data_IF_008633052633
#
_entry.id   IF_008633052633
#
_cell.length_a   1.000
_cell.length_b   1.000
_cell.length_c   1.000
_cell.angle_alpha   90.00
_cell.angle_beta   90.00
_cell.angle_gamma   90.00
#
_symmetry.space_group_name_H-M   'P 1'
#
loop_
_entity.id
_entity.type
_entity.pdbx_description
1 polymer ?
#
# COMPACT_ATOMS: atom_id res chain seq x y z
N UNK A 1 -1.70 22.19 -15.34
CA UNK A 1 -0.50 21.38 -14.50
C UNK A 1 -1.14 20.80 -13.49
N UNK A 2 -1.45 21.57 -12.67
CA UNK A 2 -2.58 21.12 -11.37
C UNK A 2 -3.54 20.52 -11.33
N UNK A 3 -4.42 20.86 -12.30
CA UNK A 3 -5.84 20.52 -12.86
C UNK A 3 -5.58 19.28 -13.09
N UNK A 4 -4.75 18.96 -13.79
CA UNK A 4 -4.69 17.23 -14.30
C UNK A 4 -4.06 16.22 -12.44
N UNK A 5 -3.17 16.75 -12.03
CA UNK A 5 -2.57 16.36 -11.05
C UNK A 5 -4.09 16.15 -9.66
N UNK A 6 -4.80 16.83 -9.53
CA UNK A 6 -5.91 16.98 -8.67
C UNK A 6 -6.98 15.73 -9.64
N UNK A 7 -7.46 15.81 -10.62
CA UNK A 7 -8.20 14.78 -11.57
C UNK A 7 -7.31 13.46 -11.23
N UNK A 8 -5.84 13.04 -11.57
CA UNK A 8 -5.46 11.95 -10.91
C UNK A 8 -5.73 11.54 -9.57
N UNK A 9 -5.37 12.56 -8.90
CA UNK A 9 -5.70 12.04 -7.57
C UNK A 9 -6.47 11.51 -7.21
N UNK A 10 -7.84 12.00 -7.84
CA UNK A 10 -9.49 11.97 -7.67
C UNK A 10 -9.58 10.50 -7.85
N UNK A 11 -8.95 10.13 -8.85
CA UNK A 11 -9.30 8.90 -9.72
C UNK A 11 -8.14 7.65 -8.38
N UNK A 12 -7.09 7.98 -8.47
CA UNK A 12 -6.57 7.39 -7.72
C UNK A 12 -7.35 7.22 -6.24
N UNK A 13 -8.10 8.06 -5.60
CA UNK A 13 -8.94 8.01 -4.68
C UNK A 13 -9.73 7.22 -4.72
N UNK A 14 -10.42 7.02 -5.36
CA UNK A 14 -11.56 6.34 -5.81
C UNK A 14 -10.83 4.75 -5.95
N UNK A 15 -10.00 4.79 -6.43
CA UNK A 15 -9.67 3.44 -6.64
C UNK A 15 -8.92 2.66 -4.88
N UNK A 16 -8.24 3.79 -4.47
CA UNK A 16 -8.25 3.07 -2.49
C UNK A 16 -9.67 2.87 -2.02
N UNK A 17 -10.79 3.62 -2.34
CA UNK A 17 -11.75 3.51 -1.58
C UNK A 17 -12.20 2.30 -2.47
N UNK A 18 -12.77 1.71 -3.76
CA UNK A 18 -12.40 0.49 -3.88
C UNK A 18 -11.91 -0.53 -3.38
N UNK A 19 -10.23 -0.22 -3.04
CA UNK A 19 -9.55 -1.29 -2.22
C UNK A 19 -9.84 -1.82 -0.98
N UNK A 20 -10.67 -0.22 -0.72
CA UNK A 20 -10.56 -0.77 0.92
C UNK A 20 -12.10 -2.13 1.34
N UNK A 21 -12.87 -1.82 0.03
CA UNK A 21 -13.78 -2.59 0.07
C UNK A 21 -13.70 -4.33 -0.13
N UNK A 22 -12.25 -4.51 -0.87
CA UNK A 22 -11.60 -6.13 -1.34
C UNK A 22 -11.07 -5.91 0.39
N UNK A 23 -10.29 -5.18 1.10
CA UNK A 23 -9.56 -4.99 2.11
C UNK A 23 -10.87 -6.05 3.42
N UNK A 24 -11.71 -5.41 3.58
CA UNK A 24 -13.16 -5.62 4.00
C UNK A 24 -13.67 -6.96 3.37
N UNK A 25 -14.43 -7.03 2.60
CA UNK A 25 -15.33 -8.34 2.01
C UNK A 25 -14.24 -9.17 1.38
N UNK A 26 -13.07 -9.13 1.35
CA UNK A 26 -11.94 -10.03 0.19
C UNK A 26 -12.44 -11.76 0.48
N UNK A 27 -12.83 -12.66 -0.49
CA UNK A 27 -12.91 -13.78 0.24
C UNK A 27 -11.59 -14.21 0.75
N UNK A 28 -10.67 -14.53 -0.08
CA UNK A 28 -9.10 -14.89 0.49
C UNK A 28 -8.28 -13.80 1.24
N UNK A 29 -7.16 -14.46 1.71
CA UNK A 29 -6.31 -13.58 2.82
C UNK A 29 -5.77 -12.82 1.67
N UNK A 30 -5.40 -13.79 0.42
CA UNK A 30 -4.64 -12.66 -0.27
C UNK A 30 -5.30 -11.44 -1.51
N UNK A 31 -6.63 -11.59 -1.44
CA UNK A 31 -7.22 -10.97 -1.81
C UNK A 31 -7.56 -9.55 -0.72
N UNK A 32 -7.63 -9.63 0.50
CA UNK A 32 -7.41 -8.82 1.72
C UNK A 32 -6.36 -7.91 1.47
N UNK A 33 -5.18 -9.01 1.08
CA UNK A 33 -3.43 -8.42 1.34
C UNK A 33 -3.26 -7.43 0.24
N UNK A 34 -4.21 -8.03 -1.21
CA UNK A 34 -3.74 -7.33 -2.29
C UNK A 34 -4.59 -6.01 -1.77
N UNK A 35 -5.57 -5.86 -1.91
CA UNK A 35 -6.59 -4.60 -1.42
C UNK A 35 -5.77 -3.59 -0.18
N UNK A 36 -5.01 -4.16 0.51
CA UNK A 36 -4.39 -3.22 1.56
C UNK A 36 -3.35 -2.45 0.57
N UNK A 37 -2.52 -3.65 -0.04
CA UNK A 37 -1.12 -3.19 -1.24
C UNK A 37 -1.89 -1.93 -1.68
N UNK A 38 -2.69 -2.07 -2.35
CA UNK A 38 -3.36 -1.47 -3.17
C UNK A 38 -3.67 0.48 -2.61
N UNK A 39 -4.10 0.04 -1.32
CA UNK A 39 -4.84 0.88 -0.78
C UNK A 39 -3.82 2.29 -0.19
N UNK A 40 -2.71 0.95 0.40
CA UNK A 40 -1.32 1.56 0.70
C UNK A 40 -0.42 2.48 -0.41
N UNK A 41 0.08 2.17 -1.51
CA UNK A 41 0.59 2.58 -2.61
C UNK A 41 -0.53 4.16 -3.55
N UNK A 42 -1.85 3.93 -3.65
CA UNK A 42 -2.85 4.64 -3.91
C UNK A 42 -2.66 5.46 -3.18
N UNK A 43 -2.30 5.70 -1.29
CA UNK A 43 -2.52 6.27 -0.92
C UNK A 43 -1.50 7.54 -0.77
N UNK A 44 -0.32 6.44 -0.90
CA UNK A 44 1.11 7.84 -1.14
C UNK A 44 1.39 8.34 -2.29
N UNK A 45 0.68 7.86 -3.38
CA UNK A 45 0.40 8.31 -4.72
C UNK A 45 -0.34 9.58 -4.39
N UNK A 46 -1.49 9.50 -3.94
CA UNK A 46 -2.59 10.51 -3.29
C UNK A 46 -2.08 11.87 -2.73
N UNK A 47 -1.40 11.81 -1.38
CA UNK A 47 -0.59 12.51 -1.35
C UNK A 47 0.81 13.22 -1.86
N UNK A 48 1.75 12.54 -2.77
CA UNK A 48 2.65 13.18 -3.76
C UNK A 48 1.89 13.97 -4.43
N UNK A 49 1.11 13.54 -5.09
CA UNK A 49 0.29 14.31 -6.06
C UNK A 49 -0.70 16.06 -5.00
N UNK A 50 -1.13 15.57 -4.60
CA UNK A 50 -1.25 17.37 -3.88
C UNK A 50 -0.44 17.68 -3.12
N UNK A 51 1.15 17.00 -2.67
CA UNK A 51 2.27 17.77 -2.41
C UNK A 51 2.83 18.94 -3.70
N UNK A 52 2.53 18.07 -4.95
CA UNK A 52 3.37 18.97 -5.75
C UNK A 52 2.16 19.70 -6.37
N UNK A 53 0.92 19.35 -6.37
CA UNK A 53 -0.38 20.32 -7.14
C UNK A 53 -0.36 21.39 -6.17
N UNK A 54 0.15 21.30 -4.95
CA UNK A 54 -0.08 22.48 -3.51
C UNK A 54 1.63 23.15 -3.20
N UNK A 55 2.45 22.59 -4.14
CA UNK A 55 3.55 23.43 -3.50
C UNK A 55 4.43 22.94 -2.29
N UNK A 56 3.71 21.92 -1.58
CA UNK A 56 4.15 22.07 0.05
C UNK A 56 5.42 20.48 -0.11
N UNK A 57 6.21 21.49 0.01
CA UNK A 57 7.87 20.32 0.84
C UNK A 57 7.23 19.48 1.62
N UNK A 58 6.89 19.52 3.06
CA UNK A 58 6.60 19.36 4.00
C UNK A 58 5.64 17.84 3.82
N UNK A 59 4.53 17.89 3.03
CA UNK A 59 3.81 16.45 2.33
C UNK A 59 4.13 15.79 1.33
N UNK A 60 5.71 16.70 0.40
CA UNK A 60 6.36 15.26 0.03
C UNK A 60 7.18 14.60 1.34
N UNK A 61 7.43 15.05 2.12
CA UNK A 61 8.42 14.09 3.46
C UNK A 61 7.54 12.90 3.79
N UNK A 62 6.43 13.68 4.09
CA UNK A 62 5.40 12.84 4.57
C UNK A 62 5.06 11.54 3.62
N UNK A 63 5.00 11.40 2.19
CA UNK A 63 5.02 10.76 1.38
C UNK A 63 5.83 10.01 1.05
N UNK A 64 7.05 10.36 1.59
CA UNK A 64 8.27 9.51 1.59
C UNK A 64 8.54 8.72 2.17
N UNK A 65 8.49 9.09 4.03
CA UNK A 65 8.17 8.34 5.04
C UNK A 65 6.73 7.16 4.98
N UNK A 66 5.83 7.76 4.39
CA UNK A 66 4.65 6.77 4.00
C UNK A 66 5.43 5.55 3.16
N UNK A 67 5.60 5.71 2.02
CA UNK A 67 6.27 4.95 1.20
C UNK A 67 7.56 3.65 1.72
N UNK A 68 8.52 4.42 2.40
CA UNK A 68 9.45 3.23 3.06
C UNK A 68 8.53 2.65 4.18
N UNK A 69 7.63 3.08 5.06
CA UNK A 69 6.82 2.93 5.47
C UNK A 69 5.99 1.27 5.40
N UNK A 70 5.04 1.91 3.72
CA UNK A 70 5.05 0.44 3.20
C UNK A 70 5.18 -0.31 2.63
N UNK A 71 6.59 -0.62 2.41
CA UNK A 71 7.58 -1.61 2.22
C UNK A 71 8.10 -2.44 3.01
N UNK A 72 7.94 -1.84 4.48
CA UNK A 72 8.13 -2.60 5.64
C UNK A 72 6.77 -3.52 6.29
N UNK A 73 5.64 -2.89 6.07
CA UNK A 73 4.05 -2.91 6.23
C UNK A 73 4.01 -4.45 5.25
N UNK A 74 4.04 -4.29 3.89
CA UNK A 74 4.18 -5.23 2.91
C UNK A 74 5.18 -6.82 3.76
N UNK A 75 5.96 -6.10 3.72
CA UNK A 75 6.89 -7.85 4.09
C UNK A 75 6.20 -8.07 5.16
N UNK A 76 5.78 -7.55 6.97
CA UNK A 76 5.22 -7.72 7.75
C UNK A 76 3.99 -8.56 7.65
N UNK A 77 3.13 -7.88 6.63
CA UNK A 77 2.07 -8.56 6.28
C UNK A 77 2.22 -10.04 5.70
N UNK A 78 3.69 -10.25 4.62
CA UNK A 78 4.28 -11.58 4.11
C UNK A 78 4.30 -12.38 4.92
N UNK A 79 5.06 -12.25 6.29
CA UNK A 79 5.56 -12.48 7.21
C UNK A 79 4.61 -12.76 8.59
N UNK A 80 3.46 -12.12 8.80
CA UNK A 80 2.10 -12.50 9.51
C UNK A 80 1.25 -13.98 8.91
N UNK A 81 1.55 -13.91 7.78
CA UNK A 81 0.74 -15.19 6.82
C UNK A 81 0.92 -16.11 7.82
N UNK A 82 2.47 -16.76 7.89
CA UNK A 82 3.01 -17.88 8.57
C UNK A 82 2.82 -18.07 10.65
N UNK A 83 1.83 -19.07 10.67
CA UNK A 83 1.40 -19.08 12.15
C UNK A 83 3.02 -19.17 13.61
N UNK A 84 3.96 -19.37 12.57
CA UNK A 84 5.16 -19.55 13.31
C UNK A 84 6.28 -18.44 12.86
N UNK A 85 6.07 -17.57 12.00
CA UNK A 85 6.83 -16.45 11.45
C UNK A 85 7.68 -16.88 10.09
N UNK A 86 7.62 -17.90 10.04
CA UNK A 86 8.31 -19.48 9.09
C UNK A 86 7.46 -18.85 7.71
N UNK A 87 7.90 -17.66 7.42
CA UNK A 87 7.54 -17.07 5.93
C UNK A 87 8.96 -16.52 5.45
N UNK A 88 9.75 -17.86 5.91
CA UNK A 88 11.42 -17.51 4.87
C UNK A 88 11.66 -18.31 4.13
N UNK A 89 11.75 -17.95 2.73
CA UNK A 89 12.02 -18.30 1.35
C UNK A 89 12.93 -19.34 1.84
N UNK A 90 14.18 -18.77 2.58
CA UNK A 90 14.88 -19.89 2.55
C UNK A 90 15.28 -20.70 3.85
N UNK A 91 13.59 -21.20 3.82
CA UNK A 91 13.36 -22.41 5.50
C UNK A 91 13.40 -23.56 4.85
N UNK A 92 14.49 -24.34 4.78
CA UNK A 92 15.29 -25.74 4.26
C UNK A 92 14.03 -26.53 4.92
N UNK A 93 13.22 -27.26 3.57
CA UNK A 93 12.19 -28.19 3.53
C UNK A 93 12.60 -29.56 4.94
N UNK A 94 12.04 -30.25 5.58
CA UNK A 94 12.45 -31.15 6.25
C UNK A 94 12.43 -32.43 5.64
N UNK A 95 13.55 -32.88 5.99
CA UNK A 95 14.01 -34.56 5.19
C UNK A 95 13.06 -35.24 5.34
N UNK A 96 12.81 -36.38 4.36
CA UNK A 96 11.93 -37.10 4.10
C UNK A 96 11.70 -38.30 5.12
#
# INVERSE_FOLDING_TARGET
MADALHLFAGAILLAVAASLVRVVLGPTRADRMMGAQLAGTGGIAVVLLLSVAGERWAALDVALTLSLLAAVAAVGFVKAASRDGAGDPEEEAPPP
#
